data_IF_330571967574
#
_entry.id   IF_330571967574
#
_cell.length_a   1.000
_cell.length_b   1.000
_cell.length_c   1.000
_cell.angle_alpha   90.00
_cell.angle_beta   90.00
_cell.angle_gamma   90.00
#
_symmetry.space_group_name_H-M   'P 1'
#
loop_
_entity.id
_entity.type
_entity.pdbx_description
1 polymer ?
2 non-polymer ?
3 non-polymer ?
4 non-polymer ?
5 non-polymer ?
6 water ?
#
# COMPACT_ATOMS: atom_id res chain seq x y z
N UNK A 3 -14.30 -5.69 -31.61
CA UNK A 3 -13.21 -5.28 -30.72
C UNK A 3 -12.85 -6.39 -29.74
N UNK A 4 -11.74 -6.24 -29.04
CA UNK A 4 -11.28 -7.25 -28.11
C UNK A 4 -10.15 -6.65 -27.34
N UNK A 5 -10.34 -6.36 -26.06
CA UNK A 5 -9.31 -5.67 -25.31
C UNK A 5 -8.80 -6.36 -24.06
N UNK A 6 -7.53 -6.57 -24.06
CA UNK A 6 -6.90 -7.32 -22.99
C UNK A 6 -5.84 -6.42 -22.37
N UNK A 7 -5.74 -6.43 -21.05
CA UNK A 7 -4.67 -5.69 -20.41
C UNK A 7 -3.57 -6.65 -19.99
N UNK A 8 -2.45 -6.58 -20.69
CA UNK A 8 -1.28 -7.38 -20.34
C UNK A 8 -0.32 -6.51 -19.54
N UNK A 9 0.22 -7.04 -18.45
CA UNK A 9 1.26 -6.33 -17.73
C UNK A 9 2.52 -7.18 -17.70
N UNK A 10 3.66 -6.50 -17.77
CA UNK A 10 4.92 -7.14 -17.52
C UNK A 10 5.72 -6.24 -16.62
N UNK A 11 6.17 -6.76 -15.49
CA UNK A 11 6.89 -5.94 -14.51
C UNK A 11 8.21 -5.43 -15.10
N UNK A 12 8.65 -4.24 -14.66
CA UNK A 12 9.91 -3.67 -15.15
C UNK A 12 11.13 -4.33 -14.51
N UNK A 13 10.93 -5.06 -13.41
CA UNK A 13 12.05 -5.69 -12.69
C UNK A 13 11.55 -6.86 -11.85
N UNK A 14 12.48 -7.64 -11.32
CA UNK A 14 12.10 -8.75 -10.45
C UNK A 14 11.50 -8.22 -9.15
N UNK A 15 10.56 -8.97 -8.61
CA UNK A 15 9.92 -8.61 -7.35
C UNK A 15 10.27 -9.66 -6.30
N UNK A 16 10.85 -9.20 -5.20
CA UNK A 16 11.12 -10.06 -4.06
C UNK A 16 10.15 -9.64 -2.97
N UNK A 17 9.19 -10.51 -2.63
CA UNK A 17 8.07 -10.10 -1.80
C UNK A 17 8.54 -9.52 -0.47
N UNK A 18 9.59 -10.10 0.12
CA UNK A 18 10.07 -9.62 1.40
C UNK A 18 10.52 -8.16 1.32
N UNK A 19 11.05 -7.77 0.17
CA UNK A 19 11.50 -6.38 -0.06
C UNK A 19 10.37 -5.47 -0.53
N UNK A 20 9.44 -6.04 -1.27
CA UNK A 20 8.46 -5.26 -2.04
C UNK A 20 7.14 -5.02 -1.33
N UNK A 21 6.64 -6.02 -0.62
CA UNK A 21 5.30 -5.96 -0.04
C UNK A 21 5.34 -5.81 1.47
N UNK A 22 4.95 -4.64 1.95
CA UNK A 22 4.83 -4.41 3.38
C UNK A 22 3.37 -4.26 3.76
N UNK A 23 3.12 -4.02 5.04
CA UNK A 23 1.78 -3.76 5.52
C UNK A 23 1.74 -2.54 6.41
N UNK A 24 0.64 -1.81 6.34
CA UNK A 24 0.34 -0.82 7.35
C UNK A 24 0.01 -1.55 8.63
N UNK A 25 0.22 -0.89 9.76
CA UNK A 25 -0.11 -1.51 11.02
C UNK A 25 -0.50 -0.41 12.00
N UNK A 26 -1.21 -0.79 13.04
CA UNK A 26 -1.65 0.16 14.04
C UNK A 26 -1.27 -0.34 15.42
N UNK A 27 0.00 -0.71 15.59
CA UNK A 27 0.41 -1.45 16.78
C UNK A 27 0.15 -0.71 18.10
N UNK A 28 0.23 0.62 18.09
CA UNK A 28 -0.01 1.40 19.32
C UNK A 28 -1.45 1.27 19.83
N UNK A 29 -2.32 0.70 19.01
CA UNK A 29 -3.71 0.46 19.42
C UNK A 29 -3.84 -0.80 20.25
N UNK A 30 -2.77 -1.57 20.35
CA UNK A 30 -2.84 -2.89 20.94
C UNK A 30 -1.79 -3.11 22.03
N UNK A 31 -2.05 -4.09 22.90
CA UNK A 31 -1.06 -4.55 23.85
C UNK A 31 0.08 -5.25 23.13
N UNK A 32 1.27 -5.24 23.74
CA UNK A 32 2.40 -5.97 23.14
C UNK A 32 2.08 -7.44 22.92
N UNK A 33 1.33 -8.05 23.84
CA UNK A 33 0.90 -9.42 23.67
C UNK A 33 0.16 -9.59 22.33
N UNK A 34 -0.75 -8.67 22.06
CA UNK A 34 -1.58 -8.75 20.86
C UNK A 34 -0.78 -8.41 19.61
N UNK A 35 0.03 -7.35 19.63
CA UNK A 35 0.70 -7.02 18.38
C UNK A 35 1.84 -7.98 18.09
N UNK A 36 2.37 -8.66 19.11
CA UNK A 36 3.35 -9.70 18.81
C UNK A 36 2.70 -10.88 18.08
N UNK A 37 1.43 -11.16 18.37
CA UNK A 37 0.73 -12.20 17.62
C UNK A 37 0.51 -11.75 16.17
N UNK A 38 0.16 -10.48 15.98
CA UNK A 38 -0.02 -9.96 14.63
C UNK A 38 1.27 -10.11 13.84
N UNK A 39 2.39 -9.85 14.49
CA UNK A 39 3.69 -9.91 13.84
C UNK A 39 4.05 -11.36 13.50
N UNK A 40 3.66 -12.31 14.36
CA UNK A 40 3.78 -13.73 14.05
C UNK A 40 3.12 -14.04 12.71
N UNK A 41 1.89 -13.55 12.55
CA UNK A 41 1.14 -13.80 11.33
C UNK A 41 1.81 -13.14 10.13
N UNK A 42 2.35 -11.93 10.33
CA UNK A 42 3.04 -11.24 9.25
C UNK A 42 4.29 -12.02 8.82
N UNK A 43 5.04 -12.49 9.81
CA UNK A 43 6.27 -13.20 9.52
C UNK A 43 5.97 -14.53 8.82
N UNK A 44 4.83 -15.14 9.13
CA UNK A 44 4.42 -16.38 8.46
C UNK A 44 4.22 -16.18 6.96
N UNK A 45 3.91 -14.96 6.54
CA UNK A 45 3.79 -14.64 5.12
C UNK A 45 5.14 -14.39 4.44
N UNK A 46 6.20 -14.35 5.23
CA UNK A 46 7.53 -14.08 4.70
C UNK A 46 7.77 -12.61 4.44
N UNK A 47 7.04 -11.75 5.15
CA UNK A 47 7.14 -10.29 4.98
C UNK A 47 7.79 -9.64 6.19
N UNK A 48 8.30 -8.42 6.03
CA UNK A 48 8.98 -7.77 7.15
C UNK A 48 8.81 -6.26 7.21
N UNK A 49 8.27 -5.65 6.16
CA UNK A 49 8.11 -4.19 6.14
C UNK A 49 6.79 -3.74 6.77
N UNK A 50 6.84 -2.77 7.69
CA UNK A 50 5.61 -2.23 8.26
C UNK A 50 5.62 -0.70 8.21
N UNK A 51 4.42 -0.13 8.14
CA UNK A 51 4.26 1.31 8.18
C UNK A 51 3.34 1.69 9.31
N UNK A 52 3.80 2.59 10.18
CA UNK A 52 3.05 2.96 11.37
C UNK A 52 2.76 4.45 11.41
N UNK A 53 1.60 4.81 11.94
CA UNK A 53 1.20 6.21 12.02
C UNK A 53 1.50 6.78 13.40
N UNK A 54 2.10 7.97 13.42
CA UNK A 54 2.29 8.72 14.64
C UNK A 54 1.51 10.02 14.56
N UNK A 55 0.73 10.33 15.57
CA UNK A 55 0.01 11.58 15.57
C UNK A 55 0.61 12.49 16.59
N UNK A 56 1.11 13.64 16.14
CA UNK A 56 1.87 14.52 17.01
C UNK A 56 1.08 14.90 18.26
N UNK A 57 -0.21 15.19 18.09
CA UNK A 57 -0.98 15.67 19.23
C UNK A 57 -1.23 14.56 20.27
N UNK A 58 -0.95 13.32 19.91
CA UNK A 58 -1.01 12.26 20.87
C UNK A 58 0.33 11.96 21.53
N UNK A 59 1.40 12.34 20.89
CA UNK A 59 2.75 12.11 21.42
C UNK A 59 3.25 13.28 22.26
N UNK A 60 2.78 14.48 21.95
CA UNK A 60 3.13 15.65 22.72
C UNK A 60 1.84 16.37 23.11
N UNK A 61 1.40 16.16 24.34
CA UNK A 61 0.05 16.54 24.75
C UNK A 61 -0.02 17.98 25.27
N UNK A 62 1.15 18.52 25.57
CA UNK A 62 1.34 19.94 25.84
C UNK A 62 2.78 20.23 25.46
N UNK A 63 3.16 21.50 25.34
CA UNK A 63 4.50 21.80 24.83
C UNK A 63 5.59 21.19 25.73
N UNK A 64 6.42 20.35 25.12
CA UNK A 64 7.51 19.63 25.81
C UNK A 64 7.01 18.69 26.91
N UNK A 65 5.78 18.21 26.74
CA UNK A 65 5.21 17.20 27.61
C UNK A 65 4.86 16.03 26.70
N UNK A 66 5.58 14.93 26.85
CA UNK A 66 5.49 13.83 25.89
C UNK A 66 4.84 12.59 26.48
N UNK A 67 4.36 11.71 25.60
CA UNK A 67 3.78 10.44 25.99
C UNK A 67 4.43 9.38 25.13
N UNK A 68 5.61 8.92 25.52
CA UNK A 68 6.40 8.07 24.62
C UNK A 68 6.64 6.66 25.13
N UNK A 69 6.13 6.34 26.31
CA UNK A 69 6.40 5.02 26.91
C UNK A 69 5.97 3.88 25.97
N UNK A 70 4.77 3.99 25.39
CA UNK A 70 4.26 2.94 24.49
C UNK A 70 5.07 2.83 23.21
N UNK A 71 5.44 3.99 22.66
CA UNK A 71 6.22 4.02 21.44
C UNK A 71 7.63 3.50 21.69
N UNK A 72 8.24 3.91 22.81
CA UNK A 72 9.56 3.39 23.17
C UNK A 72 9.54 1.86 23.18
N UNK A 73 8.53 1.29 23.82
CA UNK A 73 8.46 -0.16 23.93
C UNK A 73 8.21 -0.80 22.56
N UNK A 74 7.35 -0.17 21.77
CA UNK A 74 7.06 -0.68 20.43
C UNK A 74 8.33 -0.72 19.56
N UNK A 75 9.13 0.34 19.58
CA UNK A 75 10.32 0.36 18.74
C UNK A 75 11.30 -0.74 19.17
N UNK A 76 11.43 -0.97 20.48
CA UNK A 76 12.25 -2.08 20.96
C UNK A 76 11.70 -3.43 20.49
N UNK A 77 10.38 -3.59 20.56
CA UNK A 77 9.73 -4.84 20.13
C UNK A 77 9.84 -5.09 18.62
N UNK A 78 9.75 -4.03 17.83
CA UNK A 78 9.90 -4.15 16.39
C UNK A 78 11.31 -4.61 16.02
N UNK A 79 12.31 -4.07 16.70
CA UNK A 79 13.68 -4.51 16.48
C UNK A 79 13.85 -5.95 16.95
N UNK A 80 13.23 -6.30 18.07
CA UNK A 80 13.32 -7.66 18.58
C UNK A 80 12.68 -8.67 17.63
N UNK A 81 11.77 -8.21 16.78
CA UNK A 81 11.12 -9.09 15.80
C UNK A 81 11.71 -8.93 14.40
N UNK A 82 12.81 -8.19 14.31
CA UNK A 82 13.53 -8.01 13.04
C UNK A 82 12.69 -7.33 11.96
N UNK A 83 11.76 -6.47 12.35
CA UNK A 83 10.93 -5.82 11.34
C UNK A 83 11.61 -4.56 10.79
N UNK A 84 11.29 -4.22 9.55
CA UNK A 84 11.79 -2.99 8.97
C UNK A 84 10.66 -1.99 8.96
N UNK A 85 10.85 -0.83 9.56
CA UNK A 85 9.70 0.05 9.76
C UNK A 85 9.84 1.43 9.14
N UNK A 86 8.72 1.96 8.67
CA UNK A 86 8.63 3.37 8.31
C UNK A 86 7.56 4.00 9.20
N UNK A 87 7.91 5.11 9.82
CA UNK A 87 6.97 5.84 10.65
C UNK A 87 6.66 7.16 9.98
N UNK A 88 5.39 7.53 9.95
CA UNK A 88 5.06 8.89 9.56
C UNK A 88 4.48 9.66 10.72
N UNK A 89 4.82 10.94 10.78
CA UNK A 89 4.30 11.86 11.79
C UNK A 89 3.33 12.80 11.11
N UNK A 90 2.14 12.94 11.67
CA UNK A 90 1.11 13.81 11.08
C UNK A 90 0.33 14.51 12.18
N UNK A 91 -0.24 15.67 11.83
CA UNK A 91 -1.08 16.41 12.76
C UNK A 91 -0.27 17.43 13.53
N UNK A 92 -0.94 18.49 13.98
CA UNK A 92 -0.31 19.50 14.81
C UNK A 92 -0.61 19.26 16.26
N UNK A 93 0.41 19.37 17.11
CA UNK A 93 0.17 19.46 18.54
C UNK A 93 -0.61 20.73 18.83
N UNK A 94 -1.37 20.73 19.92
CA UNK A 94 -2.27 21.82 20.20
C UNK A 94 -1.55 23.17 20.36
N UNK A 95 -0.32 23.15 20.88
CA UNK A 95 0.38 24.40 21.15
C UNK A 95 0.91 25.09 19.88
N UNK A 96 0.90 24.38 18.76
CA UNK A 96 1.56 24.88 17.54
C UNK A 96 0.59 24.93 16.33
N UNK A 97 -0.65 24.49 16.52
CA UNK A 97 -1.58 24.37 15.40
C UNK A 97 -2.04 25.73 14.85
N UNK A 98 -2.36 25.78 13.56
CA UNK A 98 -2.91 26.99 12.96
C UNK A 98 -4.43 27.04 13.04
N UNK A 99 -5.02 26.02 13.68
CA UNK A 99 -6.47 25.96 13.85
C UNK A 99 -7.01 27.18 14.57
N UNK A 100 -8.18 27.69 14.13
CA UNK A 100 -8.91 28.67 14.93
C UNK A 100 -9.24 28.11 16.30
N UNK A 101 -9.36 28.96 17.30
CA UNK A 101 -9.61 28.53 18.67
C UNK A 101 -10.86 27.67 18.80
N UNK A 102 -11.88 28.00 18.01
CA UNK A 102 -13.18 27.35 18.09
C UNK A 102 -13.30 26.06 17.29
N UNK A 103 -12.37 25.83 16.36
CA UNK A 103 -12.44 24.66 15.47
C UNK A 103 -12.40 23.32 16.20
N UNK A 104 -13.25 22.38 15.77
CA UNK A 104 -13.29 21.04 16.35
C UNK A 104 -12.15 20.13 15.88
N UNK A 105 -11.42 20.53 14.86
CA UNK A 105 -10.40 19.66 14.26
C UNK A 105 -8.99 20.19 14.42
N UNK A 106 -8.62 20.51 15.67
CA UNK A 106 -7.36 21.18 15.97
C UNK A 106 -6.13 20.57 15.29
N UNK A 107 -6.07 19.24 15.24
CA UNK A 107 -4.86 18.58 14.75
C UNK A 107 -4.83 18.49 13.23
N UNK A 108 -5.94 18.78 12.58
CA UNK A 108 -6.02 18.63 11.13
C UNK A 108 -5.51 19.87 10.40
N UNK A 109 -5.03 20.84 11.18
CA UNK A 109 -4.39 22.03 10.64
C UNK A 109 -2.88 21.86 10.71
N UNK A 110 -2.15 22.43 9.74
CA UNK A 110 -0.69 22.34 9.75
C UNK A 110 -0.07 23.22 10.84
N UNK A 111 1.20 22.99 11.18
CA UNK A 111 1.82 23.77 12.26
C UNK A 111 2.09 25.22 11.85
N UNK A 112 2.04 26.11 12.83
CA UNK A 112 2.38 27.52 12.64
C UNK A 112 3.84 27.67 12.20
N UNK A 113 4.68 26.76 12.66
CA UNK A 113 6.10 26.83 12.41
C UNK A 113 6.61 25.46 11.98
N UNK A 114 6.91 25.30 10.68
CA UNK A 114 7.36 24.00 10.18
C UNK A 114 8.66 23.55 10.86
N UNK A 115 9.45 24.49 11.37
CA UNK A 115 10.70 24.13 12.04
C UNK A 115 10.48 23.37 13.34
N UNK A 116 9.38 23.68 14.02
CA UNK A 116 9.06 23.00 15.28
C UNK A 116 8.69 21.53 15.00
N UNK A 117 7.90 21.32 13.96
CA UNK A 117 7.57 19.98 13.49
C UNK A 117 8.84 19.25 13.10
N UNK A 118 9.72 19.93 12.36
CA UNK A 118 10.95 19.32 11.88
C UNK A 118 11.82 18.82 13.05
N UNK A 119 11.89 19.63 14.11
CA UNK A 119 12.72 19.29 15.25
C UNK A 119 12.18 18.06 15.97
N UNK A 120 10.86 17.89 15.94
CA UNK A 120 10.21 16.72 16.53
C UNK A 120 10.56 15.46 15.72
N UNK A 121 10.52 15.58 14.40
CA UNK A 121 10.91 14.43 13.58
C UNK A 121 12.37 14.07 13.83
N UNK A 122 13.22 15.07 13.99
CA UNK A 122 14.64 14.84 14.25
C UNK A 122 14.82 14.16 15.61
N UNK A 123 14.04 14.60 16.60
CA UNK A 123 14.10 14.01 17.93
C UNK A 123 13.74 12.54 17.86
N UNK A 124 12.66 12.22 17.15
CA UNK A 124 12.19 10.84 17.04
C UNK A 124 13.22 9.98 16.34
N UNK A 125 13.76 10.50 15.24
CA UNK A 125 14.77 9.78 14.48
C UNK A 125 16.02 9.50 15.29
N UNK A 126 16.44 10.47 16.10
CA UNK A 126 17.63 10.25 16.92
C UNK A 126 17.32 9.28 18.08
N UNK A 127 16.08 9.31 18.54
CA UNK A 127 15.66 8.46 19.64
C UNK A 127 15.56 6.99 19.20
N UNK A 128 15.22 6.79 17.94
CA UNK A 128 14.93 5.45 17.40
C UNK A 128 15.75 5.14 16.14
N UNK A 129 17.07 4.96 16.29
CA UNK A 129 17.90 4.79 15.08
C UNK A 129 17.63 3.51 14.31
N UNK A 130 16.88 2.58 14.89
CA UNK A 130 16.56 1.34 14.18
C UNK A 130 15.50 1.54 13.10
N UNK A 131 14.73 2.62 13.20
CA UNK A 131 13.68 2.88 12.20
C UNK A 131 14.31 3.07 10.81
N UNK A 132 13.71 2.44 9.80
CA UNK A 132 14.33 2.37 8.49
C UNK A 132 14.12 3.63 7.67
N UNK A 133 12.97 4.26 7.86
CA UNK A 133 12.63 5.46 7.09
C UNK A 133 11.62 6.32 7.82
N UNK A 134 11.66 7.63 7.56
CA UNK A 134 10.77 8.59 8.19
C UNK A 134 9.95 9.30 7.13
N UNK A 135 8.64 9.37 7.36
CA UNK A 135 7.72 9.96 6.40
C UNK A 135 7.05 11.22 6.97
N UNK A 136 6.95 12.26 6.15
CA UNK A 136 6.55 13.59 6.61
C UNK A 136 5.10 13.90 6.29
N UNK A 137 4.26 13.92 7.32
CA UNK A 137 2.81 14.19 7.22
C UNK A 137 2.13 13.06 6.46
N UNK A 138 0.87 13.29 6.11
CA UNK A 138 0.05 12.29 5.43
C UNK A 138 -1.04 12.98 4.63
N UNK A 139 -1.27 12.52 3.40
CA UNK A 139 -2.32 13.04 2.51
C UNK A 139 -2.63 14.54 2.61
N UNK A 140 -1.61 15.39 2.38
CA UNK A 140 -1.85 16.84 2.47
C UNK A 140 -2.75 17.37 1.37
N UNK A 141 -3.06 16.56 0.36
CA UNK A 141 -3.98 17.00 -0.69
C UNK A 141 -5.43 16.83 -0.25
N UNK A 142 -5.63 16.30 0.95
CA UNK A 142 -6.98 16.12 1.51
C UNK A 142 -7.23 17.11 2.63
N UNK A 143 -8.42 17.71 2.63
CA UNK A 143 -8.75 18.72 3.61
C UNK A 143 -8.66 18.16 5.04
N UNK A 144 -9.03 16.89 5.22
CA UNK A 144 -8.99 16.26 6.53
C UNK A 144 -7.61 16.16 7.17
N UNK A 145 -6.56 16.40 6.39
CA UNK A 145 -5.19 16.36 6.92
C UNK A 145 -4.49 17.70 6.79
N UNK A 146 -5.10 18.65 6.09
CA UNK A 146 -4.50 19.97 5.92
C UNK A 146 -5.55 21.06 5.71
N UNK A 147 -6.07 21.57 6.81
CA UNK A 147 -7.12 22.60 6.79
C UNK A 147 -6.52 24.00 6.74
N UNK A 148 -7.25 24.97 6.18
CA UNK A 148 -8.61 24.85 5.62
C UNK A 148 -8.63 24.46 4.15
N UNK A 149 -7.46 24.37 3.52
CA UNK A 149 -7.41 23.96 2.12
C UNK A 149 -5.99 23.59 1.69
N UNK A 150 -5.89 22.73 0.68
CA UNK A 150 -4.60 22.20 0.24
C UNK A 150 -3.68 23.36 -0.09
N UNK A 151 -2.42 23.23 0.33
CA UNK A 151 -1.47 24.32 0.21
C UNK A 151 -0.09 23.75 -0.16
N UNK A 152 0.14 23.54 -1.47
CA UNK A 152 1.41 22.95 -1.91
C UNK A 152 2.60 23.72 -1.36
N UNK A 153 2.57 25.05 -1.40
CA UNK A 153 3.67 25.86 -0.88
C UNK A 153 3.92 25.56 0.60
N UNK A 154 2.83 25.51 1.37
CA UNK A 154 2.91 25.21 2.79
C UNK A 154 3.50 23.83 3.04
N UNK A 155 3.04 22.83 2.29
CA UNK A 155 3.56 21.49 2.50
C UNK A 155 5.03 21.39 2.07
N UNK A 156 5.39 22.10 0.99
CA UNK A 156 6.78 22.09 0.53
C UNK A 156 7.71 22.62 1.61
N UNK A 157 7.28 23.68 2.29
CA UNK A 157 8.10 24.27 3.35
C UNK A 157 8.23 23.31 4.53
N UNK A 158 7.15 22.59 4.83
CA UNK A 158 7.19 21.59 5.90
C UNK A 158 8.14 20.45 5.53
N UNK A 159 8.01 19.97 4.30
CA UNK A 159 8.86 18.90 3.82
C UNK A 159 10.33 19.30 3.79
N UNK A 160 10.62 20.50 3.31
CA UNK A 160 12.00 20.95 3.26
C UNK A 160 12.61 21.01 4.65
N UNK A 161 11.88 21.59 5.59
CA UNK A 161 12.40 21.75 6.95
C UNK A 161 12.64 20.40 7.60
N UNK A 162 11.72 19.47 7.39
CA UNK A 162 11.79 18.13 7.97
C UNK A 162 12.95 17.33 7.38
N UNK A 163 13.09 17.44 6.06
CA UNK A 163 14.14 16.75 5.34
C UNK A 163 15.51 17.19 5.82
N UNK A 164 15.70 18.49 5.94
CA UNK A 164 16.96 19.04 6.45
C UNK A 164 17.26 18.50 7.86
N UNK A 165 16.25 18.52 8.74
CA UNK A 165 16.44 18.11 10.13
C UNK A 165 16.73 16.61 10.23
N UNK A 166 16.02 15.83 9.43
CA UNK A 166 16.19 14.38 9.43
C UNK A 166 17.58 13.99 8.92
N UNK A 167 18.06 14.72 7.91
CA UNK A 167 19.38 14.42 7.37
C UNK A 167 20.51 14.92 8.26
N UNK A 168 20.25 15.91 9.11
CA UNK A 168 21.23 16.30 10.12
C UNK A 168 21.47 15.15 11.10
N UNK A 169 20.40 14.43 11.41
CA UNK A 169 20.49 13.28 12.30
C UNK A 169 21.17 12.09 11.63
N UNK A 170 20.74 11.79 10.41
CA UNK A 170 21.30 10.69 9.64
C UNK A 170 21.19 11.00 8.16
N UNK A 171 22.28 11.48 7.55
CA UNK A 171 22.20 11.93 6.15
C UNK A 171 21.90 10.80 5.16
N UNK A 172 22.11 9.55 5.56
CA UNK A 172 21.92 8.42 4.65
C UNK A 172 20.53 7.78 4.72
N UNK A 173 19.77 8.10 5.75
CA UNK A 173 18.46 7.47 5.92
C UNK A 173 17.42 8.11 5.01
N UNK A 174 16.59 7.27 4.34
CA UNK A 174 15.57 7.84 3.45
C UNK A 174 14.57 8.75 4.15
N UNK A 175 14.23 9.83 3.46
CA UNK A 175 13.13 10.68 3.86
C UNK A 175 12.01 10.46 2.87
N UNK A 176 10.82 10.22 3.37
CA UNK A 176 9.68 9.87 2.53
C UNK A 176 8.68 11.02 2.56
N UNK A 177 8.26 11.52 1.41
CA UNK A 177 7.27 12.58 1.45
C UNK A 177 5.92 11.97 1.78
N UNK A 178 4.96 12.81 2.15
CA UNK A 178 3.66 12.33 2.57
C UNK A 178 3.03 11.49 1.49
N UNK A 179 2.33 10.43 1.89
CA UNK A 179 1.56 9.64 0.93
C UNK A 179 0.41 10.52 0.47
N UNK A 180 0.35 10.80 -0.83
CA UNK A 180 -0.74 11.61 -1.39
C UNK A 180 -1.98 10.74 -1.56
N UNK A 181 -3.15 11.24 -1.17
CA UNK A 181 -4.37 10.47 -1.36
C UNK A 181 -4.69 10.31 -2.85
N UNK A 182 -5.15 9.13 -3.23
CA UNK A 182 -5.53 8.81 -4.60
C UNK A 182 -4.33 9.00 -5.53
N UNK A 183 -4.47 9.80 -6.58
CA UNK A 183 -3.32 10.06 -7.43
C UNK A 183 -2.79 11.49 -7.25
N UNK A 184 -3.05 12.03 -6.06
CA UNK A 184 -2.57 13.32 -5.56
C UNK A 184 -3.41 14.52 -6.03
N UNK A 185 -4.57 14.24 -6.63
CA UNK A 185 -5.49 15.30 -7.07
C UNK A 185 -5.92 16.18 -5.90
N UNK A 186 -6.05 17.48 -6.15
CA UNK A 186 -6.59 18.42 -5.16
C UNK A 186 -7.96 18.92 -5.62
N UNK A 187 -8.78 19.43 -4.68
CA UNK A 187 -10.11 19.96 -5.02
C UNK A 187 -10.12 21.00 -6.15
N UNK A 188 -9.02 21.74 -6.33
CA UNK A 188 -8.97 22.80 -7.33
C UNK A 188 -8.65 22.28 -8.73
N UNK A 189 -8.49 20.96 -8.85
CA UNK A 189 -8.29 20.36 -10.16
C UNK A 189 -6.82 20.12 -10.52
N UNK A 190 -5.92 20.66 -9.72
CA UNK A 190 -4.49 20.40 -9.91
C UNK A 190 -4.11 19.16 -9.12
N UNK A 191 -2.92 18.63 -9.39
CA UNK A 191 -2.39 17.52 -8.60
C UNK A 191 -1.27 18.01 -7.72
N UNK A 192 -1.19 17.49 -6.50
CA UNK A 192 -0.14 17.92 -5.59
C UNK A 192 1.26 17.64 -6.18
N UNK A 193 1.41 16.51 -6.87
CA UNK A 193 2.73 16.18 -7.45
C UNK A 193 3.16 17.24 -8.46
N UNK A 194 2.22 17.67 -9.30
CA UNK A 194 2.58 18.69 -10.26
C UNK A 194 2.94 20.01 -9.59
N UNK A 195 2.13 20.41 -8.61
CA UNK A 195 2.33 21.69 -7.95
C UNK A 195 3.66 21.72 -7.20
N UNK A 196 3.97 20.63 -6.51
CA UNK A 196 5.25 20.51 -5.81
C UNK A 196 6.43 20.52 -6.77
N UNK A 197 6.25 19.90 -7.93
CA UNK A 197 7.25 19.96 -8.99
C UNK A 197 7.63 21.37 -9.35
N UNK A 198 6.64 22.24 -9.51
CA UNK A 198 6.89 23.63 -9.83
C UNK A 198 7.60 24.39 -8.73
N UNK A 199 7.49 23.88 -7.51
CA UNK A 199 8.14 24.50 -6.36
C UNK A 199 9.52 23.89 -6.15
N UNK A 200 9.91 22.97 -7.03
CA UNK A 200 11.28 22.47 -7.04
C UNK A 200 11.54 21.42 -5.98
N UNK A 201 10.48 20.82 -5.47
CA UNK A 201 10.56 19.87 -4.37
C UNK A 201 11.39 18.63 -4.74
N UNK A 202 11.48 18.32 -6.02
CA UNK A 202 12.21 17.13 -6.44
C UNK A 202 13.69 17.23 -6.10
N UNK A 203 14.19 18.45 -5.90
CA UNK A 203 15.58 18.65 -5.52
C UNK A 203 15.88 18.15 -4.11
N UNK A 204 14.85 17.92 -3.30
CA UNK A 204 15.05 17.39 -1.95
C UNK A 204 15.41 15.91 -1.97
N UNK A 205 15.06 15.23 -3.06
CA UNK A 205 15.36 13.82 -3.20
C UNK A 205 14.63 12.94 -2.20
N UNK A 206 13.37 13.26 -1.92
CA UNK A 206 12.60 12.40 -1.03
C UNK A 206 11.90 11.32 -1.85
N UNK A 207 11.56 10.22 -1.18
CA UNK A 207 10.78 9.16 -1.82
C UNK A 207 9.34 9.64 -2.03
N UNK A 208 8.81 9.42 -3.24
CA UNK A 208 7.46 9.84 -3.59
C UNK A 208 6.49 8.71 -3.33
N UNK A 209 5.31 9.03 -2.82
CA UNK A 209 4.34 7.98 -2.48
C UNK A 209 2.92 8.47 -2.64
N UNK A 210 2.02 7.57 -3.05
CA UNK A 210 0.61 7.94 -3.10
C UNK A 210 -0.26 6.73 -2.78
N UNK A 211 -1.54 6.99 -2.58
CA UNK A 211 -2.48 6.03 -2.00
C UNK A 211 -3.64 5.81 -2.94
N UNK A 212 -3.43 4.99 -3.98
CA UNK A 212 -4.40 4.98 -5.08
C UNK A 212 -5.58 4.07 -4.80
N UNK A 213 -6.39 4.43 -3.81
CA UNK A 213 -7.61 3.68 -3.53
C UNK A 213 -8.60 3.85 -4.70
N UNK A 214 -9.16 2.75 -5.20
CA UNK A 214 -10.26 2.81 -6.18
C UNK A 214 -11.36 1.84 -5.77
N UNK A 215 -12.53 2.00 -6.35
CA UNK A 215 -13.69 1.20 -5.95
C UNK A 215 -13.46 -0.28 -6.27
N UNK A 216 -13.01 -0.53 -7.49
CA UNK A 216 -12.68 -1.88 -7.94
C UNK A 216 -11.17 -2.04 -7.99
N UNK A 217 -10.68 -3.28 -8.12
CA UNK A 217 -9.21 -3.43 -8.16
C UNK A 217 -8.59 -2.66 -9.32
N UNK A 218 -9.30 -2.54 -10.44
CA UNK A 218 -8.67 -2.02 -11.65
C UNK A 218 -9.19 -0.65 -12.09
N UNK A 219 -9.95 0.01 -11.24
CA UNK A 219 -10.55 1.30 -11.58
C UNK A 219 -11.77 1.58 -10.75
N UNK A 220 -12.47 2.68 -11.02
CA UNK A 220 -13.64 3.01 -10.20
C UNK A 220 -14.96 2.48 -10.76
N UNK A 221 -15.00 2.22 -12.06
CA UNK A 221 -16.23 1.73 -12.69
C UNK A 221 -15.93 0.57 -13.61
N UNK A 222 -16.88 -0.39 -13.74
CA UNK A 222 -16.66 -1.54 -14.62
C UNK A 222 -16.42 -1.16 -16.09
N UNK A 223 -16.90 0.01 -16.52
CA UNK A 223 -16.70 0.49 -17.89
C UNK A 223 -15.48 1.42 -18.02
N UNK A 224 -14.78 1.65 -16.91
CA UNK A 224 -13.67 2.60 -16.90
C UNK A 224 -12.58 2.08 -15.97
N UNK A 225 -12.00 0.95 -16.34
CA UNK A 225 -10.98 0.29 -15.54
C UNK A 225 -9.61 0.86 -15.90
N UNK A 226 -9.32 2.07 -15.43
CA UNK A 226 -8.13 2.75 -15.88
C UNK A 226 -7.09 2.94 -14.78
N UNK A 227 -7.12 2.08 -13.76
CA UNK A 227 -6.09 2.13 -12.72
C UNK A 227 -4.68 2.01 -13.33
N UNK A 228 -4.48 1.04 -14.19
CA UNK A 228 -3.14 0.81 -14.75
C UNK A 228 -2.68 2.04 -15.53
N UNK A 229 -3.59 2.63 -16.29
CA UNK A 229 -3.28 3.82 -17.05
C UNK A 229 -2.85 4.97 -16.14
N UNK A 230 -3.63 5.23 -15.10
CA UNK A 230 -3.30 6.31 -14.16
C UNK A 230 -1.97 6.07 -13.45
N UNK A 231 -1.77 4.83 -12.99
CA UNK A 231 -0.55 4.47 -12.26
C UNK A 231 0.68 4.64 -13.15
N UNK A 232 0.60 4.12 -14.36
CA UNK A 232 1.71 4.28 -15.31
C UNK A 232 2.02 5.75 -15.58
N UNK A 233 0.96 6.54 -15.71
CA UNK A 233 1.14 7.95 -16.02
C UNK A 233 1.85 8.67 -14.87
N UNK A 234 1.36 8.48 -13.66
CA UNK A 234 1.97 9.19 -12.54
C UNK A 234 3.38 8.63 -12.24
N UNK A 235 3.56 7.32 -12.37
CA UNK A 235 4.86 6.73 -12.12
C UNK A 235 5.90 7.22 -13.12
N UNK A 236 5.51 7.34 -14.38
CA UNK A 236 6.44 7.86 -15.39
C UNK A 236 6.83 9.29 -15.08
N UNK A 237 5.86 10.10 -14.67
CA UNK A 237 6.12 11.50 -14.36
C UNK A 237 7.09 11.60 -13.18
N UNK A 238 6.89 10.74 -12.17
CA UNK A 238 7.76 10.74 -11.01
C UNK A 238 9.18 10.32 -11.36
N UNK A 239 9.32 9.28 -12.17
CA UNK A 239 10.64 8.86 -12.62
C UNK A 239 11.28 9.99 -13.42
N UNK A 240 10.51 10.61 -14.30
CA UNK A 240 11.02 11.75 -15.08
C UNK A 240 11.54 12.87 -14.18
N UNK A 241 10.93 13.03 -13.02
CA UNK A 241 11.30 14.10 -12.10
C UNK A 241 12.53 13.73 -11.29
N UNK A 242 12.94 12.46 -11.38
CA UNK A 242 14.16 12.01 -10.74
C UNK A 242 14.03 11.59 -9.29
N UNK A 243 12.84 11.16 -8.88
CA UNK A 243 12.65 10.66 -7.52
C UNK A 243 13.57 9.45 -7.28
N UNK A 244 14.05 9.29 -6.03
CA UNK A 244 14.91 8.15 -5.71
C UNK A 244 14.16 6.81 -5.70
N UNK A 245 12.85 6.86 -5.46
CA UNK A 245 12.03 5.66 -5.41
C UNK A 245 10.57 6.08 -5.41
N UNK A 246 9.71 5.16 -5.80
CA UNK A 246 8.27 5.36 -5.72
C UNK A 246 7.68 4.27 -4.84
N UNK A 247 6.98 4.67 -3.78
CA UNK A 247 6.26 3.70 -2.98
C UNK A 247 4.77 3.95 -3.10
N UNK A 248 3.98 2.93 -2.79
CA UNK A 248 2.56 3.19 -2.52
C UNK A 248 2.30 2.83 -1.08
N UNK A 249 2.12 3.81 -0.20
CA UNK A 249 2.17 3.51 1.22
C UNK A 249 0.80 3.10 1.77
N UNK A 250 -0.24 3.16 0.94
CA UNK A 250 -1.57 2.67 1.34
C UNK A 250 -2.40 2.25 0.13
N UNK A 251 -3.11 1.13 0.27
CA UNK A 251 -4.11 0.67 -0.69
C UNK A 251 -4.85 -0.48 -0.01
N UNK A 252 -6.08 -0.77 -0.43
CA UNK A 252 -6.80 -1.90 0.14
C UNK A 252 -8.31 -1.67 0.22
N UNK A 253 -9.04 -2.65 0.77
CA UNK A 253 -10.50 -2.57 0.88
C UNK A 253 -10.93 -3.07 2.24
N UNK A 254 -12.05 -2.56 2.69
CA UNK A 254 -12.65 -2.95 3.97
C UNK A 254 -13.72 -4.00 3.79
N UNK A 255 -13.74 -4.97 4.72
CA UNK A 255 -14.75 -6.01 4.73
C UNK A 255 -16.00 -5.61 5.50
N UNK A 256 -16.14 -4.33 5.84
CA UNK A 256 -17.27 -3.90 6.68
C UNK A 256 -18.63 -4.18 6.03
N UNK A 257 -19.63 -4.37 6.88
CA UNK A 257 -20.96 -4.75 6.41
C UNK A 257 -21.81 -3.51 6.17
N UNK A 258 -21.29 -2.36 6.59
CA UNK A 258 -21.95 -1.10 6.33
C UNK A 258 -22.42 -0.37 7.57
N UNK A 259 -23.25 0.67 7.40
CA UNK A 259 -23.79 1.15 6.12
C UNK A 259 -22.74 1.82 5.23
N UNK A 260 -23.02 1.85 3.93
CA UNK A 260 -22.02 2.28 2.95
C UNK A 260 -21.47 3.68 3.22
N UNK A 261 -20.15 3.78 3.23
CA UNK A 261 -19.46 5.05 3.33
C UNK A 261 -18.27 5.06 2.35
N UNK A 262 -18.49 5.68 1.19
CA UNK A 262 -17.55 5.72 0.06
C UNK A 262 -17.41 4.38 -0.64
N UNK A 263 -17.03 3.35 0.12
CA UNK A 263 -16.75 2.04 -0.46
C UNK A 263 -18.00 1.14 -0.46
N UNK A 264 -18.30 0.55 -1.61
CA UNK A 264 -19.38 -0.43 -1.69
C UNK A 264 -19.12 -1.61 -0.74
N UNK A 265 -20.20 -2.24 -0.28
CA UNK A 265 -20.06 -3.36 0.64
C UNK A 265 -19.66 -4.62 -0.13
N UNK A 266 -18.52 -5.20 0.22
CA UNK A 266 -18.05 -6.39 -0.49
C UNK A 266 -17.76 -7.56 0.46
N UNK A 267 -17.61 -7.28 1.75
CA UNK A 267 -17.46 -8.32 2.75
C UNK A 267 -16.09 -8.98 2.79
N UNK A 268 -15.94 -10.00 3.63
CA UNK A 268 -14.63 -10.63 3.77
C UNK A 268 -14.18 -11.34 2.49
N UNK A 269 -15.13 -11.90 1.75
CA UNK A 269 -14.78 -12.57 0.50
C UNK A 269 -14.44 -11.58 -0.61
N UNK A 270 -15.16 -10.47 -0.67
CA UNK A 270 -14.83 -9.41 -1.62
C UNK A 270 -13.47 -8.80 -1.31
N UNK A 271 -13.19 -8.60 -0.03
CA UNK A 271 -11.91 -8.06 0.36
C UNK A 271 -10.77 -8.95 -0.13
N UNK A 272 -10.93 -10.26 0.05
CA UNK A 272 -9.91 -11.21 -0.36
C UNK A 272 -9.72 -11.14 -1.88
N UNK A 273 -10.83 -11.15 -2.61
CA UNK A 273 -10.81 -11.08 -4.08
C UNK A 273 -10.12 -9.81 -4.57
N UNK A 274 -10.55 -8.65 -4.06
CA UNK A 274 -10.03 -7.38 -4.55
C UNK A 274 -8.57 -7.16 -4.20
N UNK A 275 -8.18 -7.51 -2.98
CA UNK A 275 -6.79 -7.33 -2.57
C UNK A 275 -5.87 -8.16 -3.48
N UNK A 276 -6.26 -9.38 -3.80
CA UNK A 276 -5.38 -10.23 -4.62
C UNK A 276 -5.27 -9.70 -6.04
N UNK A 277 -6.38 -9.28 -6.63
CA UNK A 277 -6.30 -8.69 -7.96
C UNK A 277 -5.46 -7.42 -7.99
N UNK A 278 -5.65 -6.56 -6.99
CA UNK A 278 -4.88 -5.32 -6.96
C UNK A 278 -3.40 -5.61 -6.74
N UNK A 279 -3.11 -6.59 -5.90
CA UNK A 279 -1.71 -6.98 -5.65
C UNK A 279 -1.06 -7.44 -6.95
N UNK A 280 -1.77 -8.24 -7.72
CA UNK A 280 -1.27 -8.71 -9.01
C UNK A 280 -0.98 -7.55 -9.95
N UNK A 281 -1.82 -6.52 -9.91
CA UNK A 281 -1.56 -5.34 -10.75
C UNK A 281 -0.36 -4.55 -10.27
N UNK A 282 -0.36 -4.17 -8.99
CA UNK A 282 0.69 -3.27 -8.50
C UNK A 282 2.06 -3.92 -8.51
N UNK A 283 2.14 -5.23 -8.30
CA UNK A 283 3.45 -5.89 -8.30
C UNK A 283 4.04 -5.95 -9.71
N UNK A 284 3.23 -5.64 -10.72
CA UNK A 284 3.72 -5.61 -12.10
C UNK A 284 3.83 -4.17 -12.64
N UNK A 285 3.67 -3.20 -11.76
CA UNK A 285 3.81 -1.80 -12.16
C UNK A 285 5.10 -1.25 -11.54
N UNK A 286 5.42 0.01 -11.84
CA UNK A 286 6.70 0.55 -11.45
C UNK A 286 6.69 1.14 -10.05
N UNK A 287 6.45 0.29 -9.06
CA UNK A 287 6.63 0.64 -7.65
C UNK A 287 7.87 -0.05 -7.10
N UNK A 288 8.59 0.60 -6.19
CA UNK A 288 9.72 -0.06 -5.53
C UNK A 288 9.26 -0.79 -4.28
N UNK A 289 8.17 -0.32 -3.69
CA UNK A 289 7.63 -0.95 -2.48
C UNK A 289 6.17 -0.53 -2.34
N UNK A 290 5.32 -1.42 -1.86
CA UNK A 290 3.93 -1.06 -1.58
C UNK A 290 3.53 -1.59 -0.20
N UNK A 291 2.56 -0.93 0.42
CA UNK A 291 2.10 -1.30 1.75
C UNK A 291 0.59 -1.50 1.77
N UNK A 292 0.15 -2.74 1.96
CA UNK A 292 -1.27 -3.01 2.09
C UNK A 292 -1.85 -2.37 3.35
N UNK A 293 -3.02 -1.74 3.21
CA UNK A 293 -3.76 -1.26 4.37
C UNK A 293 -4.89 -2.27 4.66
N UNK A 294 -4.81 -3.02 5.77
CA UNK A 294 -3.81 -2.89 6.82
C UNK A 294 -3.68 -4.24 7.53
N UNK A 295 -2.76 -4.36 8.49
CA UNK A 295 -2.48 -5.67 9.09
C UNK A 295 -3.67 -6.22 9.90
N UNK A 296 -4.30 -5.37 10.70
CA UNK A 296 -5.34 -5.86 11.61
C UNK A 296 -6.63 -5.04 11.56
N UNK A 297 -7.76 -5.71 11.72
CA UNK A 297 -9.00 -5.05 12.10
C UNK A 297 -8.77 -4.15 13.33
N UNK A 298 -9.63 -3.15 13.51
CA UNK A 298 -9.49 -2.23 14.66
C UNK A 298 -10.78 -2.18 15.44
N UNK A 299 -10.71 -1.66 16.67
CA UNK A 299 -11.89 -1.61 17.52
C UNK A 299 -12.72 -0.33 17.30
N UNK A 300 -13.64 -0.06 18.22
CA UNK A 300 -14.61 1.02 18.06
C UNK A 300 -14.00 2.43 18.09
N UNK A 301 -12.69 2.53 18.31
CA UNK A 301 -12.04 3.83 18.17
C UNK A 301 -11.95 4.22 16.70
N UNK A 302 -12.01 3.24 15.81
CA UNK A 302 -12.00 3.51 14.37
C UNK A 302 -13.42 3.66 13.85
N UNK A 303 -13.56 4.42 12.77
CA UNK A 303 -14.84 4.50 12.06
C UNK A 303 -15.30 3.12 11.63
N UNK A 304 -16.59 2.98 11.35
CA UNK A 304 -17.16 1.68 10.97
C UNK A 304 -16.40 1.06 9.79
N UNK A 305 -16.13 1.83 8.75
CA UNK A 305 -15.40 1.29 7.62
C UNK A 305 -13.96 0.94 7.99
N UNK A 306 -13.28 1.82 8.71
CA UNK A 306 -11.84 1.65 9.01
C UNK A 306 -11.54 0.45 9.92
N UNK A 307 -12.58 -0.08 10.56
CA UNK A 307 -12.42 -1.23 11.45
C UNK A 307 -12.10 -2.54 10.74
N UNK A 308 -12.33 -2.63 9.44
CA UNK A 308 -12.34 -3.96 8.79
C UNK A 308 -11.41 -4.10 7.58
N UNK A 309 -10.36 -3.30 7.52
CA UNK A 309 -9.34 -3.42 6.48
C UNK A 309 -8.31 -4.50 6.77
N UNK A 310 -8.41 -5.14 7.93
CA UNK A 310 -7.34 -6.04 8.36
C UNK A 310 -7.10 -7.28 7.50
N UNK A 311 -5.85 -7.74 7.47
CA UNK A 311 -5.57 -9.12 7.09
C UNK A 311 -6.05 -10.04 8.19
N UNK A 312 -6.04 -9.52 9.42
CA UNK A 312 -6.35 -10.29 10.62
C UNK A 312 -7.56 -9.70 11.32
N UNK A 313 -8.33 -10.53 12.04
CA UNK A 313 -9.41 -9.97 12.84
C UNK A 313 -8.85 -9.45 14.16
N UNK A 314 -9.74 -9.01 15.05
CA UNK A 314 -9.31 -8.39 16.30
C UNK A 314 -8.51 -9.34 17.19
N UNK A 315 -8.76 -10.64 17.05
CA UNK A 315 -8.02 -11.65 17.81
C UNK A 315 -6.69 -12.02 17.14
N UNK A 316 -6.32 -11.26 16.11
CA UNK A 316 -5.09 -11.49 15.34
C UNK A 316 -5.11 -12.84 14.63
N UNK A 317 -6.30 -13.33 14.30
CA UNK A 317 -6.47 -14.55 13.53
C UNK A 317 -6.76 -14.23 12.08
N UNK A 318 -6.32 -15.10 11.15
CA UNK A 318 -6.47 -14.85 9.71
C UNK A 318 -7.91 -14.63 9.28
N UNK A 319 -8.14 -13.62 8.45
CA UNK A 319 -9.39 -13.46 7.72
C UNK A 319 -9.22 -14.12 6.36
N UNK A 320 -10.31 -14.28 5.58
CA UNK A 320 -10.12 -14.89 4.26
C UNK A 320 -9.06 -14.21 3.40
N UNK A 321 -8.88 -12.90 3.51
CA UNK A 321 -7.88 -12.22 2.67
C UNK A 321 -6.47 -12.70 3.05
N UNK A 322 -6.25 -12.96 4.33
CA UNK A 322 -4.95 -13.47 4.77
C UNK A 322 -4.71 -14.86 4.19
N UNK A 323 -5.72 -15.71 4.28
CA UNK A 323 -5.55 -17.09 3.83
C UNK A 323 -5.31 -17.13 2.33
N UNK A 324 -5.98 -16.24 1.61
CA UNK A 324 -5.78 -16.10 0.16
C UNK A 324 -4.39 -15.58 -0.18
N UNK A 325 -3.96 -14.53 0.50
CA UNK A 325 -2.62 -13.99 0.27
C UNK A 325 -1.57 -15.04 0.57
N UNK A 326 -1.80 -15.80 1.64
CA UNK A 326 -0.86 -16.85 2.04
C UNK A 326 -0.74 -17.91 0.94
N UNK A 327 -1.88 -18.32 0.37
CA UNK A 327 -1.89 -19.30 -0.72
C UNK A 327 -1.16 -18.76 -1.94
N UNK A 328 -1.44 -17.51 -2.28
CA UNK A 328 -0.82 -16.79 -3.38
C UNK A 328 0.72 -16.76 -3.27
N UNK A 329 1.21 -16.29 -2.13
CA UNK A 329 2.65 -16.18 -1.94
C UNK A 329 3.33 -17.55 -1.90
N UNK A 330 2.61 -18.58 -1.45
CA UNK A 330 3.19 -19.92 -1.43
C UNK A 330 3.38 -20.40 -2.87
N UNK A 331 2.44 -20.06 -3.75
CA UNK A 331 2.52 -20.49 -5.14
C UNK A 331 3.62 -19.72 -5.86
N UNK A 332 3.72 -18.42 -5.63
CA UNK A 332 4.75 -17.62 -6.30
C UNK A 332 6.16 -17.98 -5.81
N UNK A 333 6.28 -18.39 -4.55
CA UNK A 333 7.59 -18.48 -3.92
C UNK A 333 8.03 -17.07 -3.58
N UNK A 334 9.29 -16.90 -3.12
CA UNK A 334 9.73 -15.61 -2.58
C UNK A 334 10.10 -14.53 -3.61
N UNK A 335 10.31 -14.91 -4.86
CA UNK A 335 10.84 -13.99 -5.87
C UNK A 335 10.32 -14.31 -7.26
N UNK A 336 9.84 -13.29 -7.96
CA UNK A 336 9.29 -13.46 -9.30
C UNK A 336 10.09 -12.63 -10.30
N UNK A 337 10.40 -13.21 -11.45
CA UNK A 337 11.10 -12.47 -12.50
C UNK A 337 10.13 -12.23 -13.64
N UNK A 338 10.20 -11.04 -14.26
CA UNK A 338 9.23 -10.69 -15.31
C UNK A 338 9.24 -11.68 -16.46
N UNK A 339 8.08 -11.97 -17.02
CA UNK A 339 8.01 -12.86 -18.19
C UNK A 339 6.80 -12.55 -19.04
N UNK A 340 6.55 -13.36 -20.06
CA UNK A 340 5.37 -13.18 -20.90
C UNK A 340 4.31 -14.21 -20.56
N UNK A 341 3.04 -13.86 -20.77
CA UNK A 341 1.99 -14.88 -20.58
C UNK A 341 2.11 -15.96 -21.63
N UNK A 342 1.49 -17.13 -21.40
CA UNK A 342 1.47 -18.17 -22.42
C UNK A 342 0.71 -17.70 -23.64
N UNK A 343 0.97 -18.34 -24.78
CA UNK A 343 0.16 -18.12 -25.96
C UNK A 343 -1.27 -18.54 -25.68
N UNK A 344 -2.21 -17.67 -26.01
CA UNK A 344 -3.62 -17.92 -25.74
C UNK A 344 -4.44 -17.88 -27.03
N UNK A 345 -5.52 -18.64 -27.04
CA UNK A 345 -6.54 -18.53 -28.07
C UNK A 345 -7.87 -18.19 -27.41
N UNK A 346 -8.52 -17.13 -27.90
CA UNK A 346 -9.81 -16.69 -27.40
C UNK A 346 -9.82 -16.35 -25.91
N UNK A 347 -8.77 -15.68 -25.44
CA UNK A 347 -8.80 -15.08 -24.10
C UNK A 347 -9.98 -14.11 -24.08
N UNK A 348 -10.78 -14.14 -23.00
CA UNK A 348 -11.99 -13.32 -23.06
C UNK A 348 -11.70 -11.82 -23.08
N UNK A 349 -12.55 -11.07 -23.75
CA UNK A 349 -12.53 -9.61 -23.70
C UNK A 349 -12.53 -9.15 -22.25
N UNK A 350 -11.75 -8.11 -21.95
CA UNK A 350 -11.67 -7.57 -20.60
C UNK A 350 -10.65 -8.24 -19.68
N UNK A 351 -9.97 -9.26 -20.19
CA UNK A 351 -9.05 -10.03 -19.35
C UNK A 351 -7.83 -9.21 -18.91
N UNK A 352 -7.34 -9.55 -17.73
CA UNK A 352 -6.05 -9.07 -17.25
C UNK A 352 -5.11 -10.26 -17.25
N UNK A 353 -3.85 -10.02 -17.61
CA UNK A 353 -2.93 -11.10 -17.94
C UNK A 353 -1.51 -10.72 -17.58
N UNK A 354 -0.91 -11.46 -16.65
CA UNK A 354 0.43 -11.11 -16.17
C UNK A 354 1.30 -12.37 -16.06
N UNK A 355 2.48 -12.34 -16.66
CA UNK A 355 3.37 -13.49 -16.61
C UNK A 355 4.62 -13.25 -15.78
N UNK A 356 5.06 -14.32 -15.11
CA UNK A 356 6.23 -14.31 -14.27
C UNK A 356 6.94 -15.65 -14.37
N UNK A 357 8.19 -15.70 -13.95
CA UNK A 357 8.84 -16.98 -13.67
C UNK A 357 9.27 -17.00 -12.20
N UNK A 358 9.08 -18.13 -11.52
CA UNK A 358 9.48 -18.17 -10.13
C UNK A 358 10.86 -18.80 -9.98
N UNK A 359 11.29 -18.97 -8.74
CA UNK A 359 12.68 -19.33 -8.47
C UNK A 359 13.03 -20.72 -9.00
N UNK A 360 12.06 -21.62 -9.09
CA UNK A 360 12.37 -22.98 -9.55
C UNK A 360 12.28 -23.06 -11.07
N UNK A 361 12.06 -21.91 -11.71
CA UNK A 361 12.05 -21.84 -13.15
C UNK A 361 10.70 -22.02 -13.80
N UNK A 362 9.69 -22.44 -13.03
CA UNK A 362 8.36 -22.60 -13.62
C UNK A 362 7.72 -21.24 -13.90
N UNK A 363 6.90 -21.20 -14.95
CA UNK A 363 6.16 -19.99 -15.26
C UNK A 363 4.93 -19.84 -14.36
N UNK A 364 4.56 -18.60 -14.06
CA UNK A 364 3.34 -18.31 -13.32
C UNK A 364 2.53 -17.34 -14.16
N UNK A 365 1.28 -17.69 -14.43
CA UNK A 365 0.38 -16.79 -15.16
C UNK A 365 -0.76 -16.35 -14.24
N UNK A 366 -0.91 -15.04 -14.10
CA UNK A 366 -1.97 -14.47 -13.29
C UNK A 366 -3.00 -13.87 -14.22
N UNK A 367 -4.26 -14.21 -14.03
CA UNK A 367 -5.25 -13.83 -15.02
C UNK A 367 -6.65 -13.86 -14.45
N UNK A 368 -7.51 -13.01 -15.00
CA UNK A 368 -8.91 -12.97 -14.64
C UNK A 368 -9.66 -12.12 -15.66
N UNK A 369 -10.97 -12.21 -15.63
CA UNK A 369 -11.80 -11.39 -16.49
C UNK A 369 -13.19 -11.24 -15.90
N UNK A 370 -13.72 -10.02 -15.93
CA UNK A 370 -15.04 -9.75 -15.37
C UNK A 370 -16.12 -10.63 -15.96
N UNK A 371 -15.97 -11.03 -17.22
CA UNK A 371 -17.04 -11.79 -17.86
C UNK A 371 -16.77 -13.29 -17.77
N UNK A 372 -15.73 -13.67 -17.04
CA UNK A 372 -15.38 -15.06 -16.87
C UNK A 372 -15.13 -15.75 -18.20
N UNK A 373 -15.60 -16.98 -18.31
CA UNK A 373 -15.45 -17.73 -19.55
C UNK A 373 -14.34 -18.76 -19.51
N UNK A 374 -13.62 -18.85 -20.62
CA UNK A 374 -12.66 -19.94 -20.82
C UNK A 374 -11.60 -19.49 -21.82
N UNK A 375 -10.40 -20.05 -21.74
CA UNK A 375 -9.33 -19.71 -22.67
C UNK A 375 -8.61 -21.01 -23.05
N UNK A 376 -8.16 -21.09 -24.31
CA UNK A 376 -7.38 -22.25 -24.74
C UNK A 376 -5.89 -21.88 -24.80
N UNK A 377 -5.04 -22.75 -24.26
CA UNK A 377 -3.58 -22.58 -24.36
C UNK A 377 -3.01 -23.64 -25.27
N UNK A 378 -2.84 -23.32 -26.56
CA UNK A 378 -2.52 -24.35 -27.55
C UNK A 378 -1.12 -24.97 -27.38
N UNK A 379 -0.21 -24.30 -26.70
CA UNK A 379 1.16 -24.82 -26.66
C UNK A 379 1.41 -25.83 -25.54
N UNK A 380 0.47 -25.96 -24.61
CA UNK A 380 0.72 -26.69 -23.38
C UNK A 380 -0.01 -28.03 -23.30
N UNK A 381 0.58 -29.00 -22.63
CA UNK A 381 -0.06 -30.31 -22.44
C UNK A 381 -0.35 -30.60 -20.96
N UNK A 382 0.32 -29.88 -20.07
CA UNK A 382 0.10 -30.01 -18.62
C UNK A 382 0.35 -28.68 -17.96
N UNK A 383 -0.45 -28.39 -16.93
CA UNK A 383 -0.22 -27.22 -16.09
C UNK A 383 -1.05 -27.39 -14.84
N UNK A 384 -0.77 -26.58 -13.83
CA UNK A 384 -1.53 -26.67 -12.58
C UNK A 384 -2.20 -25.34 -12.28
N UNK A 385 -3.52 -25.40 -12.14
CA UNK A 385 -4.34 -24.22 -11.87
C UNK A 385 -4.60 -24.06 -10.38
N UNK A 386 -4.29 -22.89 -9.86
CA UNK A 386 -4.51 -22.55 -8.46
C UNK A 386 -5.55 -21.44 -8.32
N UNK A 387 -6.51 -21.65 -7.43
CA UNK A 387 -7.47 -20.63 -7.02
C UNK A 387 -7.17 -20.21 -5.58
N UNK A 388 -6.49 -19.07 -5.40
CA UNK A 388 -6.11 -18.68 -4.04
C UNK A 388 -7.29 -18.31 -3.15
N UNK A 389 -8.47 -18.05 -3.72
CA UNK A 389 -9.63 -17.71 -2.90
C UNK A 389 -10.27 -18.95 -2.26
N UNK A 390 -10.30 -20.05 -3.01
CA UNK A 390 -10.87 -21.29 -2.48
C UNK A 390 -9.79 -22.25 -2.00
N UNK A 391 -8.58 -22.10 -2.52
CA UNK A 391 -7.53 -23.06 -2.23
C UNK A 391 -7.59 -24.27 -3.14
N UNK A 392 -8.48 -24.24 -4.12
CA UNK A 392 -8.62 -25.38 -5.04
C UNK A 392 -7.39 -25.47 -5.95
N UNK A 393 -6.87 -26.68 -6.12
CA UNK A 393 -5.74 -26.91 -7.01
C UNK A 393 -6.16 -27.92 -8.07
N UNK A 394 -6.09 -27.54 -9.34
CA UNK A 394 -6.58 -28.42 -10.40
C UNK A 394 -5.52 -28.74 -11.46
N UNK A 395 -5.10 -30.00 -11.54
CA UNK A 395 -4.25 -30.37 -12.67
C UNK A 395 -4.99 -30.22 -13.98
N UNK A 396 -4.39 -29.55 -14.95
CA UNK A 396 -4.96 -29.46 -16.29
C UNK A 396 -4.12 -30.24 -17.27
N UNK A 397 -4.76 -30.90 -18.23
CA UNK A 397 -4.01 -31.68 -19.19
C UNK A 397 -4.71 -31.68 -20.55
N UNK A 398 -3.95 -32.00 -21.59
CA UNK A 398 -4.51 -32.07 -22.94
C UNK A 398 -3.48 -32.66 -23.88
N UNK A 399 -3.93 -33.31 -24.95
CA UNK A 399 -2.99 -33.91 -25.87
C UNK A 399 -2.37 -32.84 -26.77
N UNK A 400 -3.09 -31.75 -27.01
CA UNK A 400 -2.58 -30.70 -27.90
C UNK A 400 -3.07 -29.31 -27.51
N UNK A 401 -3.07 -29.03 -26.21
CA UNK A 401 -3.50 -27.75 -25.73
C UNK A 401 -4.33 -27.91 -24.48
N UNK A 402 -4.40 -26.84 -23.69
CA UNK A 402 -5.15 -26.83 -22.45
C UNK A 402 -6.41 -25.98 -22.53
N UNK A 403 -7.46 -26.47 -21.88
CA UNK A 403 -8.67 -25.70 -21.63
C UNK A 403 -8.61 -25.12 -20.24
N UNK A 404 -8.63 -23.79 -20.13
CA UNK A 404 -8.49 -23.12 -18.84
C UNK A 404 -9.71 -22.27 -18.52
N UNK A 405 -10.38 -22.54 -17.40
CA UNK A 405 -11.52 -21.68 -17.04
C UNK A 405 -11.04 -20.31 -16.56
N UNK A 406 -11.76 -19.26 -16.93
CA UNK A 406 -11.42 -17.90 -16.51
C UNK A 406 -12.47 -17.42 -15.51
N UNK A 407 -12.02 -16.80 -14.43
CA UNK A 407 -12.94 -16.29 -13.41
C UNK A 407 -12.83 -14.79 -13.29
N UNK A 408 -13.81 -14.17 -12.65
CA UNK A 408 -13.75 -12.75 -12.34
C UNK A 408 -12.69 -12.50 -11.26
N UNK A 409 -12.34 -13.56 -10.54
CA UNK A 409 -11.30 -13.46 -9.52
C UNK A 409 -9.96 -13.99 -10.05
N UNK A 410 -8.87 -13.59 -9.41
CA UNK A 410 -7.56 -14.04 -9.85
C UNK A 410 -7.38 -15.55 -9.74
N UNK A 411 -6.81 -16.16 -10.78
CA UNK A 411 -6.30 -17.52 -10.69
C UNK A 411 -4.85 -17.51 -11.11
N UNK A 412 -4.14 -18.58 -10.75
CA UNK A 412 -2.72 -18.70 -11.04
C UNK A 412 -2.50 -20.00 -11.79
N UNK A 413 -1.87 -19.92 -12.94
CA UNK A 413 -1.52 -21.13 -13.68
C UNK A 413 -0.02 -21.32 -13.63
N UNK A 414 0.41 -22.49 -13.18
CA UNK A 414 1.84 -22.77 -13.08
C UNK A 414 2.18 -23.78 -14.17
N UNK A 415 3.11 -23.41 -15.04
CA UNK A 415 3.36 -24.20 -16.26
C UNK A 415 4.83 -24.11 -16.68
N UNK A 416 5.19 -24.88 -17.71
CA UNK A 416 6.57 -24.93 -18.18
C UNK A 416 6.68 -24.91 -19.70
#
# INVERSE_FOLDING_TARGET
GSHMEIQVLKAPRAVVWKDFLGVNAQFLWFSPERYNKQIDRLQDLGLEWVRLDLHWDRLETAEDQYQLASLDQLVKDLEARQLKSVFYLVGSARFITTAPFYSPFQDQYPPRDPEVFARRMAMLSQRYPSVAAWQVWNEPNLIGFWRPKADPEGYAKLLQASTIALRMVDPEKPVVSAGMAFFSEMPDGRTMFDALGHLGVESLGTIATYHPYTQLPEGNYPWNLDFVSHANQINRALRNAGVPAIWSTEWGWSAYKGPKELQDIIGVEGQADYVLRRLALMSALDYDRIFLFTLSDLDQRASVRDRDYGLLDLDANPKPVYLALQRFLKVTGPKLRPADPPVTEDLPDGSFSIGWTREDGRNVWLFWSARGGNVRLPKLKEATLHDPLSGKVTPLSGSDGLEVPVKSSLQMLVWE
#
